data_IF_499749385060
#
_entry.id   IF_499749385060
#
_cell.length_a   1.000
_cell.length_b   1.000
_cell.length_c   1.000
_cell.angle_alpha   90.00
_cell.angle_beta   90.00
_cell.angle_gamma   90.00
#
_symmetry.space_group_name_H-M   'P 1'
#
loop_
_entity.id
_entity.type
_entity.pdbx_description
1 polymer ?
#
# COMPACT_ATOMS: atom_id res chain seq x y z
N UNK A 1 -0.37 14.31 9.69
CA UNK A 1 0.91 15.73 9.76
C UNK A 1 1.03 15.56 11.14
N UNK A 2 2.28 15.35 11.60
CA UNK A 2 2.63 15.30 13.05
C UNK A 2 3.88 16.59 13.30
N UNK A 3 4.33 16.80 14.48
CA UNK A 3 5.33 17.99 14.36
C UNK A 3 6.91 17.41 14.19
N UNK A 4 7.78 17.81 13.92
CA UNK A 4 9.19 17.70 13.72
C UNK A 4 10.08 16.74 14.32
N UNK A 5 10.42 15.57 14.26
CA UNK A 5 10.46 14.61 15.48
C UNK A 5 12.21 15.65 15.82
N UNK A 6 12.51 15.85 16.77
CA UNK A 6 13.78 15.72 17.65
C UNK A 6 14.61 14.86 17.87
N UNK A 7 15.22 14.57 17.31
CA UNK A 7 16.22 13.24 17.49
C UNK A 7 17.04 13.83 19.13
N UNK A 8 17.68 14.71 18.98
CA UNK A 8 18.39 15.15 20.54
C UNK A 8 17.75 15.57 21.73
N UNK A 9 16.21 15.26 21.62
CA UNK A 9 15.37 15.41 22.76
C UNK A 9 15.93 17.26 23.59
N UNK A 10 16.75 18.06 22.70
CA UNK A 10 17.01 19.08 22.96
C UNK A 10 16.19 20.35 22.83
N UNK A 11 15.00 20.44 23.11
CA UNK A 11 13.86 21.58 23.07
C UNK A 11 14.25 22.42 24.20
N UNK A 12 15.82 22.92 23.87
CA UNK A 12 15.96 24.07 24.53
C UNK A 12 14.97 25.26 24.42
N UNK A 13 14.31 24.71 25.48
CA UNK A 13 13.50 25.91 26.08
C UNK A 13 13.89 27.50 25.45
N UNK A 14 13.32 27.99 24.86
CA UNK A 14 13.84 29.24 24.17
C UNK A 14 13.70 30.39 25.11
N UNK A 15 14.81 30.48 25.38
CA UNK A 15 14.55 31.53 26.96
C UNK A 15 14.46 32.65 26.37
N UNK A 16 13.47 33.25 26.55
CA UNK A 16 13.55 34.65 26.10
C UNK A 16 14.61 35.74 26.49
N UNK A 17 15.66 36.15 25.26
CA UNK A 17 16.64 36.71 25.11
C UNK A 17 16.37 38.09 25.54
N UNK A 18 15.16 38.84 25.56
CA UNK A 18 15.08 40.01 25.01
C UNK A 18 15.42 40.93 26.47
N UNK A 19 16.50 41.67 26.49
CA UNK A 19 16.66 42.97 27.66
C UNK A 19 15.96 43.85 27.51
N UNK A 20 15.07 43.90 28.99
CA UNK A 20 14.32 45.51 29.27
C UNK A 20 15.20 46.78 29.94
N UNK A 21 15.01 47.90 29.70
CA UNK A 21 15.17 48.81 30.25
C UNK A 21 14.21 49.06 31.57
N UNK A 22 14.57 49.68 32.47
CA UNK A 22 13.03 50.27 33.26
C UNK A 22 12.78 51.77 33.04
N UNK A 23 12.12 52.59 32.14
CA UNK A 23 12.31 53.93 32.41
C UNK A 23 12.01 54.82 33.08
N UNK A 24 11.71 56.17 33.01
CA UNK A 24 11.63 56.83 33.88
C UNK A 24 10.21 56.92 34.31
N UNK A 25 9.39 56.28 33.90
CA UNK A 25 7.82 56.03 34.69
C UNK A 25 7.73 54.15 35.20
N UNK A 26 8.68 54.29 35.24
CA UNK A 26 8.90 52.76 35.80
C UNK A 26 8.52 50.96 35.28
N UNK A 27 8.11 51.43 33.49
CA UNK A 27 7.67 50.59 32.96
C UNK A 27 8.68 49.86 31.76
N UNK A 28 8.86 48.37 31.73
CA UNK A 28 9.72 47.58 31.06
C UNK A 28 9.45 48.18 29.45
N UNK A 29 10.86 48.53 28.56
CA UNK A 29 10.71 48.82 27.83
C UNK A 29 11.79 47.94 27.13
N UNK A 30 11.87 47.13 25.81
CA UNK A 30 12.69 45.90 25.33
C UNK A 30 13.76 47.08 24.74
N UNK A 31 14.90 47.00 25.28
CA UNK A 31 16.09 47.78 23.81
C UNK A 31 16.78 46.35 22.99
N UNK A 32 16.79 45.57 23.06
CA UNK A 32 17.25 44.92 21.81
C UNK A 32 15.52 43.86 21.23
N UNK A 33 15.82 43.75 19.93
CA UNK A 33 14.44 42.59 19.49
C UNK A 33 15.17 40.79 20.35
N UNK A 34 13.86 40.28 20.40
CA UNK A 34 14.39 39.24 20.70
C UNK A 34 15.66 37.81 19.82
N UNK A 35 16.44 37.78 20.21
CA UNK A 35 17.49 37.24 19.82
C UNK A 35 17.45 35.54 20.35
N UNK A 36 16.60 34.99 20.66
CA UNK A 36 16.33 33.48 21.14
C UNK A 36 16.19 32.48 20.03
N UNK A 37 16.13 32.98 19.04
CA UNK A 37 16.18 32.73 17.09
C UNK A 37 17.58 32.83 16.72
N UNK A 38 18.39 33.09 17.12
CA UNK A 38 20.54 33.38 16.78
C UNK A 38 21.12 32.03 16.62
N UNK A 39 20.69 30.34 17.25
CA UNK A 39 20.82 29.63 17.09
C UNK A 39 20.75 29.06 15.84
N UNK A 40 21.74 29.41 14.85
CA UNK A 40 21.76 28.51 13.59
C UNK A 40 22.21 27.19 13.72
N UNK A 41 21.21 26.59 14.35
CA UNK A 41 20.71 24.77 13.82
C UNK A 41 19.41 24.57 12.76
N UNK A 42 19.77 24.96 11.67
CA UNK A 42 19.15 24.24 10.97
C UNK A 42 18.98 22.98 10.59
N UNK A 43 18.59 22.55 11.70
CA UNK A 43 18.58 20.91 11.90
C UNK A 43 17.04 20.90 10.54
N UNK A 44 17.15 20.49 9.48
CA UNK A 44 16.42 19.77 8.74
C UNK A 44 15.61 18.20 9.29
N UNK A 45 14.36 18.58 10.18
CA UNK A 45 14.10 17.87 10.71
C UNK A 45 13.20 16.78 9.64
N UNK A 46 13.86 15.85 9.21
CA UNK A 46 13.48 15.39 7.77
C UNK A 46 12.23 14.25 8.17
N UNK A 47 11.72 13.97 9.61
CA UNK A 47 11.02 12.94 9.95
C UNK A 47 10.20 13.96 10.74
N UNK A 48 8.65 13.22 10.93
CA UNK A 48 7.55 13.50 11.90
C UNK A 48 8.06 12.62 12.98
N UNK A 49 7.38 13.20 14.93
CA UNK A 49 7.47 12.51 15.47
C UNK A 49 6.65 11.07 15.03
N UNK A 50 5.20 11.70 14.77
CA UNK A 50 4.52 10.35 14.09
C UNK A 50 5.11 9.30 13.21
N UNK A 51 6.12 9.35 12.07
CA UNK A 51 6.76 8.46 11.45
C UNK A 51 7.97 8.00 12.53
N UNK A 52 8.55 9.02 13.14
CA UNK A 52 9.40 8.12 14.03
C UNK A 52 9.05 6.79 15.38
N UNK A 53 7.74 7.46 15.68
CA UNK A 53 6.90 5.88 16.67
C UNK A 53 6.67 5.33 15.75
N UNK A 54 5.87 5.38 15.08
CA UNK A 54 5.83 3.94 13.39
C UNK A 54 6.74 3.14 13.50
N UNK A 55 8.22 3.74 13.22
CA UNK A 55 9.10 3.14 13.39
C UNK A 55 9.83 2.32 14.40
N UNK A 56 9.65 2.73 15.48
CA UNK A 56 10.09 2.32 16.83
C UNK A 56 9.57 1.25 17.07
N UNK A 57 7.72 1.43 16.60
CA UNK A 57 6.88 0.14 16.86
C UNK A 57 7.45 -0.44 15.95
N UNK A 58 7.68 -0.84 14.98
CA UNK A 58 7.86 -1.86 14.03
C UNK A 58 9.31 -1.99 13.99
N UNK A 59 10.52 -1.27 14.53
CA UNK A 59 11.28 -2.47 15.19
C UNK A 59 11.31 -2.95 16.19
N UNK A 60 10.31 -2.85 17.21
CA UNK A 60 10.11 -3.10 18.78
C UNK A 60 9.33 -5.16 18.18
N UNK A 61 8.46 -4.12 17.70
CA UNK A 61 7.48 -5.97 16.92
C UNK A 61 8.04 -6.87 16.07
N UNK A 62 9.34 -6.54 14.91
CA UNK A 62 10.25 -7.53 14.74
C UNK A 62 11.63 -7.88 15.61
N UNK A 63 11.75 -6.95 16.61
CA UNK A 63 12.86 -7.99 17.14
C UNK A 63 12.22 -8.85 18.82
N UNK A 64 10.75 -8.51 18.90
CA UNK A 64 10.32 -9.39 19.79
C UNK A 64 9.21 -10.41 19.24
N UNK A 65 9.49 -10.63 17.70
CA UNK A 65 8.81 -11.45 16.78
C UNK A 65 7.42 -11.87 16.99
N UNK A 66 6.63 -10.43 17.20
CA UNK A 66 5.50 -10.45 17.50
C UNK A 66 4.42 -10.83 16.10
N UNK A 67 3.51 -11.78 16.25
CA UNK A 67 2.70 -12.08 14.94
C UNK A 67 1.89 -11.00 14.29
N UNK A 68 2.01 -10.68 12.94
CA UNK A 68 1.03 -9.62 12.69
C UNK A 68 -0.33 -10.11 12.62
N UNK A 69 -1.13 -8.80 13.06
CA UNK A 69 -2.42 -8.93 13.21
C UNK A 69 -3.49 -9.28 11.93
N UNK A 70 -4.15 -10.42 11.76
CA UNK A 70 -4.85 -10.87 10.83
C UNK A 70 -5.34 -9.01 10.00
N UNK A 71 -5.31 -8.56 8.58
CA UNK A 71 -5.91 -7.46 8.13
C UNK A 71 -7.42 -7.82 7.87
N UNK A 72 -8.63 -6.72 8.33
CA UNK A 72 -9.22 -7.21 7.87
C UNK A 72 -9.75 -7.52 6.12
N UNK A 73 -8.61 -6.96 5.89
CA UNK A 73 -9.33 -6.55 4.04
C UNK A 73 -7.83 -7.45 3.55
N UNK A 74 -7.57 -8.37 2.23
CA UNK A 74 -6.90 -8.52 1.39
C UNK A 74 -6.50 -7.37 0.80
N UNK A 75 -4.96 -7.30 0.13
CA UNK A 75 -4.98 -6.56 -0.66
C UNK A 75 -5.34 -6.16 -1.95
N UNK A 76 -5.70 -5.08 -2.11
CA UNK A 76 -6.67 -5.03 -3.65
C UNK A 76 -5.85 -5.87 -4.64
N UNK A 77 -6.98 -5.83 -5.60
CA UNK A 77 -6.72 -6.68 -6.95
C UNK A 77 -5.55 -5.73 -7.67
N UNK A 78 -4.44 -6.60 -8.55
CA UNK A 78 -3.59 -6.47 -8.95
C UNK A 78 -4.20 -5.84 -10.57
N UNK A 79 -4.16 -4.23 -10.94
CA UNK A 79 -4.25 -4.07 -12.59
C UNK A 79 -4.62 -5.05 -13.41
N UNK A 80 -3.24 -5.75 -13.32
CA UNK A 80 -2.96 -7.07 -14.36
C UNK A 80 -2.74 -8.09 -13.73
N UNK A 81 -3.15 -9.45 -14.35
CA UNK A 81 -2.84 -10.39 -13.77
C UNK A 81 -2.67 -11.48 -14.89
N UNK A 82 -1.75 -12.32 -14.96
CA UNK A 82 -1.59 -13.50 -16.06
C UNK A 82 -1.60 -14.41 -15.64
N UNK A 83 -1.84 -15.05 -16.70
CA UNK A 83 -2.85 -16.43 -16.54
C UNK A 83 -1.28 -17.32 -16.02
N UNK A 84 0.02 -17.26 -16.17
CA UNK A 84 1.40 -17.92 -15.33
C UNK A 84 0.74 -17.83 -14.24
N UNK A 85 0.36 -16.62 -13.31
CA UNK A 85 0.49 -16.44 -11.98
C UNK A 85 -0.77 -16.90 -11.15
N UNK A 86 -2.01 -17.32 -12.17
CA UNK A 86 -3.45 -18.16 -11.63
C UNK A 86 -2.72 -19.83 -11.66
N UNK A 87 -2.22 -20.19 -12.61
CA UNK A 87 -2.15 -21.53 -13.31
C UNK A 87 -1.26 -22.04 -14.38
N UNK A 88 -0.92 -23.61 -14.31
CA UNK A 88 0.34 -23.97 -15.22
C UNK A 88 -0.41 -23.30 -16.46
N UNK A 89 0.86 -23.31 -17.12
CA UNK A 89 0.40 -22.64 -18.67
C UNK A 89 1.61 -22.93 -19.51
N UNK A 90 2.40 -24.39 -18.63
CA UNK A 90 3.16 -25.01 -20.24
C UNK A 90 2.28 -26.30 -20.47
N UNK A 91 2.07 -25.72 -21.91
CA UNK A 91 1.63 -26.75 -22.64
C UNK A 91 1.77 -28.53 -22.60
N UNK A 92 3.02 -28.60 -22.74
CA UNK A 92 3.83 -30.16 -22.89
C UNK A 92 2.98 -30.56 -21.27
N UNK A 93 2.94 -29.79 -20.25
CA UNK A 93 2.52 -30.69 -19.05
C UNK A 93 0.67 -30.79 -18.93
N UNK A 94 0.13 -29.86 -19.65
CA UNK A 94 -1.21 -29.65 -19.49
C UNK A 94 -1.86 -30.72 -20.33
N UNK A 95 -1.12 -30.58 -22.23
CA UNK A 95 -1.79 -31.72 -22.56
C UNK A 95 -1.45 -32.86 -22.38
N UNK A 96 -3.33 -33.55 -22.73
CA UNK A 96 -2.77 -35.27 -22.54
C UNK A 96 -3.72 -35.98 -23.17
N UNK A 97 -3.26 -37.54 -23.41
CA UNK A 97 -3.77 -38.03 -24.27
C UNK A 97 -5.43 -38.26 -24.32
N UNK A 98 -6.10 -38.23 -22.79
CA UNK A 98 -7.56 -37.82 -23.05
C UNK A 98 -7.65 -36.37 -22.24
N UNK A 99 -8.05 -35.47 -23.15
CA UNK A 99 -8.63 -34.02 -22.31
C UNK A 99 -9.33 -34.12 -21.62
N UNK A 100 -9.57 -33.10 -20.58
CA UNK A 100 -10.04 -32.90 -19.35
C UNK A 100 -11.58 -32.42 -19.89
N UNK A 101 -12.81 -32.05 -19.09
CA UNK A 101 -13.82 -31.55 -19.33
C UNK A 101 -13.41 -30.20 -19.32
N UNK A 102 -14.04 -29.03 -20.68
CA UNK A 102 -13.45 -27.82 -20.73
C UNK A 102 -13.91 -26.94 -19.06
N UNK A 103 -12.77 -26.48 -18.87
CA UNK A 103 -12.74 -25.81 -17.38
C UNK A 103 -12.04 -24.73 -17.80
N UNK A 104 -12.79 -23.12 -18.12
CA UNK A 104 -12.12 -21.81 -18.33
C UNK A 104 -11.52 -21.26 -16.83
N UNK A 105 -10.38 -20.42 -16.99
CA UNK A 105 -9.92 -20.27 -15.77
C UNK A 105 -9.92 -18.56 -16.54
N UNK A 106 -10.80 -17.60 -16.05
CA UNK A 106 -11.37 -16.29 -16.50
C UNK A 106 -10.28 -15.10 -16.12
N UNK A 107 -9.84 -15.31 -14.77
CA UNK A 107 -9.00 -14.01 -13.98
C UNK A 107 -8.98 -14.44 -12.23
N UNK A 108 -8.78 -13.26 -12.24
CA UNK A 108 -8.54 -13.17 -10.42
C UNK A 108 -9.91 -12.71 -9.69
N UNK A 109 -11.11 -13.63 -8.94
CA UNK A 109 -11.92 -13.15 -8.38
C UNK A 109 -11.22 -12.69 -6.75
N UNK A 110 -12.47 -12.03 -6.42
CA UNK A 110 -12.05 -11.34 -4.75
C UNK A 110 -13.31 -11.84 -4.06
N UNK A 111 -13.51 -12.77 -3.36
CA UNK A 111 -14.71 -12.64 -2.01
C UNK A 111 -14.35 -12.33 -1.05
N UNK A 112 -14.83 -11.22 -0.81
CA UNK A 112 -14.75 -10.43 0.56
C UNK A 112 -15.12 -10.97 1.85
N UNK A 113 -16.07 -11.77 2.02
CA UNK A 113 -16.78 -12.27 2.57
C UNK A 113 -15.97 -13.18 3.48
N UNK A 114 -15.27 -14.01 2.30
CA UNK A 114 -14.53 -15.50 2.95
C UNK A 114 -12.70 -15.65 3.31
N UNK A 115 -12.63 -13.67 2.95
CA UNK A 115 -11.19 -12.72 2.75
C UNK A 115 -10.59 -14.14 2.02
N UNK A 116 -10.51 -14.51 0.56
CA UNK A 116 -10.09 -15.26 -0.94
C UNK A 116 -10.00 -14.15 -1.99
N UNK A 117 -8.92 -14.51 -2.10
CA UNK A 117 -8.53 -14.23 -3.74
C UNK A 117 -7.61 -15.40 -4.49
N UNK A 118 -8.51 -15.74 -5.56
CA UNK A 118 -8.19 -16.68 -6.79
C UNK A 118 -8.77 -16.49 -7.50
N UNK A 119 -8.29 -17.97 -8.28
CA UNK A 119 -8.75 -18.02 -9.51
C UNK A 119 -10.27 -18.16 -10.34
N UNK A 120 -10.48 -17.41 -10.71
CA UNK A 120 -12.12 -17.53 -11.48
C UNK A 120 -12.33 -18.52 -12.40
N UNK A 121 -12.47 -19.44 -11.92
CA UNK A 121 -13.01 -20.77 -12.76
C UNK A 121 -14.52 -21.29 -13.65
N UNK A 122 -14.76 -21.43 -14.60
CA UNK A 122 -16.05 -21.83 -15.04
C UNK A 122 -16.01 -22.53 -16.31
N UNK A 123 -16.83 -23.90 -15.60
CA UNK A 123 -16.75 -25.32 -16.27
C UNK A 123 -18.04 -25.09 -17.27
N UNK A 124 -17.26 -25.11 -18.38
CA UNK A 124 -18.00 -24.45 -19.87
C UNK A 124 -19.35 -25.31 -20.05
N UNK A 125 -19.23 -27.06 -19.30
CA UNK A 125 -20.60 -27.73 -19.81
C UNK A 125 -21.93 -27.48 -18.90
N UNK A 126 -21.39 -26.83 -17.71
CA UNK A 126 -22.12 -26.76 -16.84
C UNK A 126 -23.06 -25.25 -17.34
N UNK A 127 -22.25 -24.60 -17.62
CA UNK A 127 -22.55 -23.17 -17.92
C UNK A 127 -23.01 -22.65 -19.08
N UNK A 128 -22.79 -23.62 -20.28
CA UNK A 128 -23.52 -23.35 -21.37
C UNK A 128 -22.80 -22.11 -22.37
N UNK A 129 -23.72 -21.40 -22.70
CA UNK A 129 -23.13 -19.98 -23.22
C UNK A 129 -22.72 -18.88 -22.38
N UNK A 130 -21.68 -18.36 -23.08
CA UNK A 130 -20.96 -17.16 -22.15
C UNK A 130 -21.53 -15.76 -23.31
N UNK A 131 -22.59 -15.30 -21.84
CA UNK A 131 -22.32 -13.52 -22.68
C UNK A 131 -21.36 -12.81 -22.31
N UNK A 132 -20.85 -11.82 -23.11
CA UNK A 132 -19.42 -10.79 -22.75
C UNK A 132 -20.32 -9.56 -23.36
N UNK A 133 -20.51 -8.83 -21.83
CA UNK A 133 -20.87 -7.59 -22.51
C UNK A 133 -19.78 -6.31 -21.15
N UNK A 134 -19.41 -5.34 -22.31
CA UNK A 134 -18.88 -4.02 -22.03
C UNK A 134 -18.84 -3.08 -22.77
N UNK A 135 -18.50 -1.60 -22.23
CA UNK A 135 -18.00 -0.78 -22.97
C UNK A 135 -16.93 -0.71 -24.37
N UNK A 136 -16.34 0.18 -25.14
CA UNK A 136 -15.64 0.37 -25.66
C UNK A 136 -14.35 0.67 -25.05
N UNK A 137 -13.20 -0.46 -25.18
CA UNK A 137 -11.74 0.16 -24.57
C UNK A 137 -11.61 -0.89 -23.34
N UNK A 138 -12.78 -1.54 -22.72
CA UNK A 138 -12.67 -2.28 -21.33
C UNK A 138 -12.96 -3.56 -21.62
N UNK A 139 -11.46 -4.11 -22.56
CA UNK A 139 -10.72 -5.39 -23.02
C UNK A 139 -11.45 -6.74 -23.55
N UNK A 140 -12.88 -6.23 -23.84
CA UNK A 140 -13.93 -7.49 -24.45
C UNK A 140 -12.85 -8.23 -25.41
N UNK A 141 -11.96 -7.56 -26.21
CA UNK A 141 -11.24 -8.93 -27.48
C UNK A 141 -10.55 -9.33 -26.76
N UNK A 142 -9.26 -8.66 -25.62
CA UNK A 142 -8.76 -8.77 -24.71
C UNK A 142 -8.90 -10.61 -23.91
N UNK A 143 -10.40 -10.46 -23.56
CA UNK A 143 -11.02 -11.72 -22.96
C UNK A 143 -11.36 -12.56 -23.67
N UNK A 144 -11.59 -12.64 -25.18
CA UNK A 144 -11.95 -13.42 -25.83
C UNK A 144 -10.81 -14.37 -26.27
N UNK A 145 -9.44 -12.92 -26.60
CA UNK A 145 -8.20 -13.78 -27.16
C UNK A 145 -7.56 -14.83 -25.81
N UNK A 146 -7.64 -13.89 -24.79
CA UNK A 146 -6.99 -14.88 -23.24
C UNK A 146 -8.19 -16.13 -23.32
N UNK A 147 -9.40 -16.73 -23.28
CA UNK A 147 -10.46 -17.56 -23.30
C UNK A 147 -9.92 -18.52 -24.28
N UNK A 148 -9.83 -18.21 -25.84
CA UNK A 148 -9.19 -18.97 -26.78
C UNK A 148 -8.43 -19.70 -26.53
N UNK A 149 -7.04 -18.67 -26.25
CA UNK A 149 -5.36 -19.24 -25.67
C UNK A 149 -5.35 -20.18 -24.56
N UNK A 150 -5.89 -19.93 -22.94
CA UNK A 150 -6.46 -20.61 -22.59
C UNK A 150 -7.09 -22.19 -22.91
N UNK A 151 -7.97 -22.28 -23.54
CA UNK A 151 -8.57 -23.57 -24.14
C UNK A 151 -7.67 -24.30 -24.91
N UNK A 152 -6.65 -23.68 -25.95
CA UNK A 152 -5.93 -24.20 -26.77
C UNK A 152 -4.95 -24.65 -26.22
N UNK A 153 -4.22 -24.19 -24.85
CA UNK A 153 -3.08 -24.21 -24.28
C UNK A 153 -3.58 -26.08 -23.34
N UNK A 154 -5.10 -26.24 -22.86
CA UNK A 154 -5.02 -26.86 -21.66
C UNK A 154 -5.84 -28.03 -22.82
N UNK A 155 -6.27 -28.17 -23.73
CA UNK A 155 -7.18 -28.81 -24.53
C UNK A 155 -6.75 -29.35 -25.85
#
# INVERSE_FOLDING_TARGET
SGAAYDVMGDALEVEDKTIYMINDFGQLQAINKDLSGLVNDEQEASQTELEAVIDHIEQVTERLAVENVKRPWLPPLPEAVYQTDLIETDFKKLWSTQPPEVELTLGLKYVPEEQYQGPLKLKLEQAGHIALIGSPGYGRTNFLHNIIFDIARHY
#
